data_IF_999309478289
#
_entry.id   IF_999309478289
#
_cell.length_a   1.000
_cell.length_b   1.000
_cell.length_c   1.000
_cell.angle_alpha   90.00
_cell.angle_beta   90.00
_cell.angle_gamma   90.00
#
_symmetry.space_group_name_H-M   'P 1'
#
loop_
_entity.id
_entity.type
_entity.pdbx_description
1 polymer ?
#
# COMPACT_ATOMS: atom_id res chain seq x y z
N UNK A 1 -41.67 15.99 14.23
CA UNK A 1 -39.76 15.22 14.56
C UNK A 1 -39.77 14.26 13.55
N UNK A 2 -38.67 14.52 12.61
CA UNK A 2 -38.81 13.66 11.48
C UNK A 2 -37.42 13.06 12.05
N UNK A 3 -37.36 11.72 12.40
CA UNK A 3 -36.21 10.83 12.53
C UNK A 3 -35.58 10.69 11.13
N UNK A 4 -34.77 10.75 10.90
CA UNK A 4 -33.51 10.17 9.70
C UNK A 4 -33.23 8.86 10.04
N UNK A 5 -33.72 8.01 9.15
CA UNK A 5 -32.92 6.65 9.04
C UNK A 5 -32.17 6.54 7.52
N UNK A 6 -30.91 6.37 7.93
CA UNK A 6 -29.71 6.23 6.70
C UNK A 6 -29.92 4.35 6.36
N UNK A 7 -30.28 4.29 5.13
CA UNK A 7 -30.50 3.05 5.13
C UNK A 7 -28.95 2.77 4.43
N UNK A 8 -28.37 1.92 4.88
CA UNK A 8 -27.55 1.24 4.82
C UNK A 8 -27.36 0.16 3.75
N UNK A 9 -28.56 -0.29 2.80
CA UNK A 9 -28.49 -0.92 1.67
C UNK A 9 -28.00 -1.19 0.40
N UNK A 10 -26.60 -0.20 0.28
CA UNK A 10 -25.80 0.31 -0.75
C UNK A 10 -26.67 0.68 -2.51
N UNK A 11 -25.79 1.43 -2.98
CA UNK A 11 -26.29 1.96 -3.68
C UNK A 11 -27.15 1.50 -4.74
N UNK A 12 -26.61 0.49 -5.51
CA UNK A 12 -26.89 -0.19 -6.72
C UNK A 12 -28.50 -1.25 -5.97
N UNK A 13 -28.32 -1.71 -4.76
CA UNK A 13 -30.17 -2.43 -4.41
C UNK A 13 -30.66 -0.89 -4.32
N UNK A 14 -30.45 -0.13 -3.60
CA UNK A 14 -31.57 1.09 -4.16
C UNK A 14 -32.09 1.42 -5.11
N UNK A 15 -30.96 1.64 -6.07
CA UNK A 15 -30.94 1.75 -7.40
C UNK A 15 -32.17 0.53 -8.18
N UNK A 16 -31.70 -0.47 -7.89
CA UNK A 16 -32.29 -1.88 -8.40
C UNK A 16 -33.73 -1.84 -7.74
N UNK A 17 -34.34 -1.50 -6.80
CA UNK A 17 -35.35 -1.69 -6.36
C UNK A 17 -36.29 -0.72 -6.79
N UNK A 18 -36.02 0.98 -7.09
CA UNK A 18 -36.67 2.21 -8.32
C UNK A 18 -37.07 1.25 -8.83
N UNK A 19 -35.80 0.77 -9.92
CA UNK A 19 -35.98 0.75 -11.38
C UNK A 19 -37.32 -0.64 -10.99
N UNK A 20 -37.38 -1.76 -10.51
CA UNK A 20 -38.25 -2.64 -10.15
C UNK A 20 -39.65 -1.90 -10.02
N UNK A 21 -40.00 -1.38 -8.99
CA UNK A 21 -41.13 -0.73 -9.04
C UNK A 21 -41.49 0.40 -10.17
N UNK A 22 -40.91 0.84 -10.97
CA UNK A 22 -40.86 1.57 -11.95
C UNK A 22 -41.48 0.95 -13.03
N UNK A 23 -40.46 -0.69 -13.48
CA UNK A 23 -40.84 -1.36 -14.28
C UNK A 23 -42.07 -2.30 -14.14
N UNK A 24 -42.50 -3.02 -13.04
CA UNK A 24 -43.42 -3.96 -12.24
C UNK A 24 -44.73 -3.20 -12.25
N UNK A 25 -45.98 -3.71 -12.51
CA UNK A 25 -47.15 -3.25 -11.91
C UNK A 25 -48.09 -4.02 -11.19
N UNK A 26 -47.28 -5.65 -10.78
CA UNK A 26 -47.56 -6.23 -9.81
C UNK A 26 -46.70 -6.71 -9.13
N UNK A 27 -46.29 -5.51 -7.88
CA UNK A 27 -45.49 -6.00 -6.76
C UNK A 27 -46.64 -6.24 -5.50
N UNK A 28 -47.64 -6.46 -5.38
CA UNK A 28 -48.28 -7.05 -4.23
C UNK A 28 -48.03 -8.29 -3.59
N UNK A 29 -47.07 -8.78 -4.08
CA UNK A 29 -46.73 -10.54 -3.76
C UNK A 29 -45.04 -10.58 -3.48
N UNK A 30 -44.10 -9.24 -3.85
CA UNK A 30 -43.20 -9.20 -3.76
C UNK A 30 -42.54 -8.52 -2.42
N UNK A 31 -41.53 -9.52 -1.65
CA UNK A 31 -41.07 -8.59 -0.66
C UNK A 31 -39.87 -8.77 -0.89
N UNK A 32 -38.89 -7.10 -0.31
CA UNK A 32 -37.18 -7.54 -0.33
C UNK A 32 -37.12 -7.07 1.24
N UNK A 33 -35.96 -8.02 1.73
CA UNK A 33 -36.04 -7.73 3.32
C UNK A 33 -34.62 -6.67 3.65
N UNK A 34 -35.29 -5.63 4.02
CA UNK A 34 -34.26 -4.48 4.71
C UNK A 34 -33.82 -4.35 5.62
N UNK A 35 -32.34 -4.32 6.28
CA UNK A 35 -31.71 -4.41 7.62
C UNK A 35 -31.46 -2.99 7.56
N UNK A 36 -32.39 -2.72 9.10
CA UNK A 36 -32.17 -1.23 9.75
C UNK A 36 -31.91 -1.42 10.58
N UNK A 37 -30.47 -0.38 11.21
CA UNK A 37 -29.98 -0.72 12.17
C UNK A 37 -29.90 0.91 12.42
N UNK A 38 -29.49 1.11 14.32
CA UNK A 38 -29.55 2.30 14.87
C UNK A 38 -28.47 2.47 15.49
N UNK A 39 -27.39 4.09 15.47
CA UNK A 39 -26.52 4.20 15.93
C UNK A 39 -25.14 3.27 16.18
N UNK A 40 -25.27 2.57 14.72
CA UNK A 40 -23.73 1.64 14.62
C UNK A 40 -22.42 2.51 14.88
N UNK A 41 -21.44 1.70 15.53
CA UNK A 41 -20.37 2.67 16.21
C UNK A 41 -19.44 2.61 14.08
N UNK A 42 -18.90 3.61 14.40
CA UNK A 42 -17.66 3.39 12.65
C UNK A 42 -17.02 2.66 12.73
N UNK A 43 -16.55 2.04 14.00
CA UNK A 43 -15.91 0.71 13.16
C UNK A 43 -16.87 -0.36 12.69
N UNK A 44 -18.04 -0.38 13.39
CA UNK A 44 -18.95 -1.49 12.32
C UNK A 44 -19.48 -1.14 10.98
N UNK A 45 -19.94 0.19 10.90
CA UNK A 45 -19.92 0.82 9.72
C UNK A 45 -19.02 0.53 8.43
N UNK A 46 -17.69 1.06 8.89
CA UNK A 46 -16.29 0.19 7.76
C UNK A 46 -16.59 -0.97 7.36
N UNK A 47 -16.62 -1.72 8.49
CA UNK A 47 -16.59 -3.42 8.08
C UNK A 47 -17.75 -3.88 6.94
N UNK A 48 -19.09 -3.42 7.50
CA UNK A 48 -20.16 -2.74 6.53
C UNK A 48 -19.36 -2.59 5.29
N UNK A 49 -18.86 -1.43 4.75
CA UNK A 49 -18.73 -1.12 3.99
C UNK A 49 -17.84 -2.15 3.05
N UNK A 50 -16.95 -2.62 3.91
CA UNK A 50 -15.57 -3.63 3.07
C UNK A 50 -16.56 -4.62 2.72
N UNK A 51 -18.09 -5.35 3.33
CA UNK A 51 -18.27 -6.35 2.99
C UNK A 51 -19.08 -6.22 1.95
N UNK A 52 -19.60 -5.20 1.82
CA UNK A 52 -20.53 -4.99 0.77
C UNK A 52 -19.84 -4.55 -0.45
N UNK A 53 -19.15 -4.01 -0.05
CA UNK A 53 -17.91 -3.13 -1.67
C UNK A 53 -16.52 -3.83 -1.72
N UNK A 54 -16.54 -5.03 -1.23
CA UNK A 54 -15.15 -6.36 -1.16
C UNK A 54 -14.92 -6.76 -3.00
N UNK A 55 -16.08 -7.20 -3.43
CA UNK A 55 -16.59 -7.53 -4.20
C UNK A 55 -17.07 -7.06 -5.30
N UNK A 56 -17.89 -5.65 -5.07
CA UNK A 56 -18.16 -4.88 -6.07
C UNK A 56 -17.17 -3.89 -6.91
N UNK A 57 -17.36 -3.81 -8.58
CA UNK A 57 -16.64 -3.17 -9.22
C UNK A 57 -15.80 -1.65 -9.05
N UNK A 58 -16.50 -0.55 -7.95
CA UNK A 58 -16.38 0.26 -7.93
C UNK A 58 -15.81 1.03 -6.99
N UNK A 59 -15.83 0.46 -5.95
CA UNK A 59 -14.96 0.81 -4.89
C UNK A 59 -13.43 1.31 -4.75
N UNK A 60 -12.54 1.95 -4.37
CA UNK A 60 -11.30 2.37 -4.38
C UNK A 60 -10.52 0.79 -3.75
N UNK A 61 -10.09 -0.21 -4.06
CA UNK A 61 -9.48 -0.80 -3.19
C UNK A 61 -8.51 -0.50 -2.00
N UNK A 62 -7.83 0.36 -1.27
CA UNK A 62 -7.19 0.94 -0.91
C UNK A 62 -8.27 0.91 0.11
N UNK A 63 -9.49 1.77 -0.03
CA UNK A 63 -10.46 2.13 1.39
C UNK A 63 -11.18 0.85 1.69
N UNK A 64 -11.17 -0.39 0.71
CA UNK A 64 -12.25 -1.18 0.96
C UNK A 64 -10.92 -2.33 2.40
N UNK A 65 -9.59 -1.69 1.48
CA UNK A 65 -8.74 -3.00 2.14
C UNK A 65 -8.50 -2.29 3.98
N UNK A 66 -8.47 -1.08 3.98
CA UNK A 66 -8.78 0.03 4.91
C UNK A 66 -9.41 -0.14 6.06
N UNK A 67 -10.79 -0.51 5.70
CA UNK A 67 -11.80 -0.95 6.53
C UNK A 67 -11.94 -2.11 6.86
N UNK A 68 -11.73 -3.30 6.10
CA UNK A 68 -11.80 -4.58 6.23
C UNK A 68 -10.81 -5.02 7.47
N UNK A 69 -11.30 -5.46 8.96
CA UNK A 69 -11.49 -5.24 9.76
C UNK A 69 -10.87 -6.80 10.37
N UNK A 70 -11.52 -7.93 9.01
CA UNK A 70 -11.56 -9.21 9.39
C UNK A 70 -9.98 -9.68 8.49
N UNK A 71 -9.27 -8.73 7.40
CA UNK A 71 -7.85 -8.42 7.17
C UNK A 71 -7.27 -8.71 7.64
N UNK A 72 -6.58 -9.88 8.60
CA UNK A 72 -4.98 -9.80 9.73
C UNK A 72 -4.39 -8.88 8.98
N UNK A 73 -3.94 -8.96 8.00
CA UNK A 73 -2.59 -8.49 7.00
C UNK A 73 -2.87 -7.20 6.85
N UNK A 74 -4.30 -6.28 6.53
CA UNK A 74 -4.17 -4.83 6.44
C UNK A 74 -4.53 -3.82 7.65
N UNK A 75 -4.90 -5.34 8.66
CA UNK A 75 -4.67 -4.26 10.11
C UNK A 75 -3.22 -4.41 10.68
N UNK A 76 -2.40 -5.38 10.46
CA UNK A 76 -1.05 -5.05 11.12
C UNK A 76 -0.43 -3.97 10.31
N UNK A 77 -0.48 -3.60 8.62
CA UNK A 77 0.15 -2.79 8.06
C UNK A 77 -0.83 -1.62 8.44
N UNK A 78 -2.19 -1.76 8.93
CA UNK A 78 -2.87 -0.44 9.53
C UNK A 78 -1.70 0.24 10.64
N UNK A 79 -1.56 -1.00 11.62
CA UNK A 79 -1.35 -0.21 12.96
C UNK A 79 0.36 -0.43 12.65
N UNK A 80 1.30 -0.80 11.54
CA UNK A 80 2.79 -0.29 11.48
C UNK A 80 2.35 1.37 11.08
N UNK A 81 1.73 1.78 9.49
CA UNK A 81 1.56 3.17 9.12
C UNK A 81 1.67 3.80 10.32
N UNK A 82 -0.13 3.20 11.62
CA UNK A 82 -0.17 4.60 12.08
C UNK A 82 1.00 4.59 13.24
N UNK A 83 1.63 3.88 13.82
CA UNK A 83 2.60 4.20 14.87
C UNK A 83 3.56 4.50 14.07
N UNK A 84 3.85 5.12 12.84
CA UNK A 84 5.08 6.07 12.81
C UNK A 84 4.58 7.23 12.20
N UNK A 85 4.60 8.38 12.61
CA UNK A 85 4.22 9.67 12.31
C UNK A 85 4.09 10.11 10.60
N UNK A 86 5.71 9.07 10.41
CA UNK A 86 5.95 9.92 9.08
C UNK A 86 5.25 9.16 7.78
N UNK A 87 5.16 7.43 8.34
CA UNK A 87 4.62 6.68 7.41
C UNK A 87 2.95 6.84 7.21
N UNK A 88 2.36 7.51 8.39
CA UNK A 88 0.96 8.07 8.42
C UNK A 88 0.77 9.17 7.50
N UNK A 89 1.33 10.62 7.79
CA UNK A 89 1.68 11.63 6.87
C UNK A 89 1.67 11.03 5.13
N UNK A 90 2.16 10.05 4.74
CA UNK A 90 2.61 9.82 3.53
C UNK A 90 1.27 9.05 2.78
N UNK A 91 0.87 8.03 4.00
CA UNK A 91 -0.04 6.83 3.07
C UNK A 91 -1.52 7.55 2.99
N UNK A 92 -1.72 7.24 1.52
CA UNK A 92 -2.92 7.38 1.39
C UNK A 92 -4.01 6.15 1.47
N UNK A 93 -5.09 6.59 3.02
CA UNK A 93 -5.99 5.47 2.81
C UNK A 93 -7.30 5.07 2.01
N UNK A 94 -7.37 5.44 0.94
CA UNK A 94 -8.71 5.91 -0.29
C UNK A 94 -8.24 5.26 -1.31
N UNK A 95 -6.90 6.03 -1.58
CA UNK A 95 -6.84 6.04 -3.11
C UNK A 95 -5.53 4.64 -3.38
N UNK A 96 -5.86 4.33 -4.20
CA UNK A 96 -4.72 2.98 -4.72
C UNK A 96 -4.13 4.07 -6.16
N UNK A 97 -4.40 5.07 -6.55
CA UNK A 97 -3.36 6.03 -7.18
C UNK A 97 -2.60 7.25 -6.95
N UNK A 98 -1.51 7.29 -6.38
CA UNK A 98 -1.44 8.89 -5.58
C UNK A 98 -0.75 9.72 -7.21
N UNK A 99 -1.22 10.98 -7.08
CA UNK A 99 -1.18 11.74 -7.65
C UNK A 99 -0.44 12.92 -6.68
N UNK A 100 0.43 13.63 -7.54
CA UNK A 100 1.30 14.59 -7.25
C UNK A 100 0.45 16.05 -6.63
N UNK A 101 -1.16 15.70 -6.79
CA UNK A 101 -1.78 16.65 -6.41
C UNK A 101 -2.59 16.56 -4.83
N UNK A 102 -2.31 15.29 -4.51
CA UNK A 102 -2.34 15.50 -2.95
C UNK A 102 -0.92 14.94 -1.93
N UNK A 103 -0.96 15.30 -0.60
CA UNK A 103 0.17 15.33 -0.02
C UNK A 103 0.56 13.80 0.38
N UNK A 104 -0.14 12.92 0.01
CA UNK A 104 0.43 11.29 0.26
C UNK A 104 1.21 11.16 -1.25
N UNK A 105 1.98 10.23 -0.45
CA UNK A 105 3.21 9.77 -1.60
C UNK A 105 3.08 8.12 -2.24
N UNK A 106 2.23 7.31 -1.34
CA UNK A 106 2.23 5.97 -0.98
C UNK A 106 0.66 5.58 -0.78
N UNK A 107 -0.24 4.47 -1.00
CA UNK A 107 -1.18 3.89 -1.06
C UNK A 107 -0.91 2.98 0.18
N UNK A 108 -1.87 3.07 0.62
CA UNK A 108 -2.12 2.01 1.82
C UNK A 108 -2.12 -0.03 1.08
N UNK A 109 -2.49 0.24 -0.06
CA UNK A 109 -3.19 -0.94 -0.54
C UNK A 109 -1.48 -1.35 -0.91
N UNK A 110 -0.40 -0.49 -1.34
CA UNK A 110 0.76 -0.91 -1.86
C UNK A 110 1.63 -1.70 -0.52
N UNK A 111 1.25 -0.84 0.13
CA UNK A 111 1.91 -1.46 1.73
C UNK A 111 1.65 -2.67 2.10
N UNK A 112 0.40 -3.29 1.81
CA UNK A 112 -0.70 -4.26 1.82
C UNK A 112 -0.23 -5.53 1.26
N UNK A 113 0.10 -4.63 -0.68
CA UNK A 113 0.40 -5.72 -1.25
C UNK A 113 2.01 -5.95 -1.27
N UNK A 114 2.57 -5.38 -0.71
CA UNK A 114 4.32 -5.43 -0.31
C UNK A 114 4.68 -6.39 0.64
N UNK A 115 4.12 -5.93 1.80
CA UNK A 115 3.93 -6.75 3.14
C UNK A 115 3.49 -8.22 3.11
N UNK A 116 2.48 -8.66 2.55
CA UNK A 116 2.04 -9.55 1.91
C UNK A 116 2.98 -11.04 1.42
N UNK A 117 3.77 -10.67 0.57
CA UNK A 117 5.08 -10.86 0.02
C UNK A 117 6.27 -11.63 1.24
N UNK A 118 6.35 -11.24 2.19
CA UNK A 118 7.25 -11.51 3.00
C UNK A 118 6.61 -11.87 4.36
N UNK A 119 5.38 -11.33 4.75
CA UNK A 119 4.41 -11.90 5.82
C UNK A 119 3.57 -12.73 5.49
N UNK A 120 3.55 -14.10 6.06
CA UNK A 120 2.33 -14.86 6.28
C UNK A 120 1.57 -15.36 7.07
N UNK A 121 0.61 -14.31 7.29
CA UNK A 121 -0.35 -14.50 8.57
C UNK A 121 -0.55 -16.02 8.95
N UNK A 122 -0.39 -17.02 9.73
CA UNK A 122 -0.83 -18.16 10.23
C UNK A 122 -1.54 -18.21 11.37
N UNK A 123 -2.66 -19.21 11.91
CA UNK A 123 -2.83 -19.35 13.64
C UNK A 123 -2.21 -19.30 14.26
N UNK A 124 -1.24 -20.15 13.86
CA UNK A 124 0.06 -20.50 15.36
C UNK A 124 1.17 -19.43 15.60
N UNK A 125 0.34 -18.70 16.75
CA UNK A 125 1.90 -18.39 17.74
C UNK A 125 2.40 -16.91 17.72
N UNK A 126 2.77 -16.98 16.50
CA UNK A 126 3.85 -15.66 16.06
C UNK A 126 3.02 -14.26 15.91
N UNK A 127 1.59 -13.86 16.18
CA UNK A 127 1.59 -12.27 15.66
C UNK A 127 1.95 -11.04 16.07
N UNK A 128 2.94 -11.28 17.44
CA UNK A 128 3.41 -10.06 17.77
C UNK A 128 4.91 -9.87 17.03
N UNK A 129 5.61 -10.66 17.12
CA UNK A 129 6.93 -11.28 16.24
C UNK A 129 6.64 -10.89 15.00
N UNK A 130 5.48 -10.96 14.17
CA UNK A 130 5.39 -10.51 12.60
C UNK A 130 5.22 -9.11 12.93
N UNK A 131 4.20 -8.56 13.91
CA UNK A 131 4.49 -7.22 13.63
C UNK A 131 5.38 -6.56 14.00
N UNK A 132 6.52 -6.74 14.99
CA UNK A 132 7.45 -6.17 15.40
C UNK A 132 8.77 -6.58 14.01
N UNK A 133 8.71 -7.44 13.54
CA UNK A 133 8.84 -7.56 11.83
C UNK A 133 8.52 -6.99 10.86
N UNK A 134 7.61 -6.60 10.94
CA UNK A 134 6.74 -5.70 10.03
C UNK A 134 7.23 -4.35 9.74
N UNK A 135 7.03 -3.55 11.17
CA UNK A 135 7.58 -2.34 11.72
C UNK A 135 8.87 -1.85 11.43
N UNK A 136 9.99 -3.07 12.38
CA UNK A 136 11.21 -3.12 11.45
C UNK A 136 11.94 -2.99 10.35
N UNK A 137 11.08 -3.85 9.42
CA UNK A 137 11.45 -3.77 8.03
C UNK A 137 10.58 -2.29 7.26
N UNK A 138 9.61 -1.39 7.58
CA UNK A 138 9.53 -0.51 7.04
C UNK A 138 9.92 0.82 7.46
N UNK A 139 10.09 0.25 9.03
CA UNK A 139 11.22 1.69 10.10
C UNK A 139 12.32 1.52 9.04
N UNK A 140 13.26 0.80 8.46
CA UNK A 140 13.99 0.69 7.83
C UNK A 140 14.28 0.75 6.67
N UNK A 141 13.49 0.45 6.24
CA UNK A 141 12.93 1.46 4.40
C UNK A 141 13.19 2.92 4.62
N UNK A 142 11.92 3.37 5.42
CA UNK A 142 12.18 4.64 5.72
C UNK A 142 13.68 4.93 5.93
N UNK A 143 14.73 4.93 7.07
CA UNK A 143 15.86 4.99 6.65
C UNK A 143 16.75 4.98 5.49
N UNK A 144 16.89 3.91 5.17
CA UNK A 144 17.26 3.54 3.78
C UNK A 144 17.16 4.02 2.47
N UNK A 145 15.78 4.58 2.40
CA UNK A 145 15.16 5.93 1.27
C UNK A 145 15.47 7.25 1.93
N UNK A 146 15.77 7.37 3.35
CA UNK A 146 15.57 9.07 3.59
C UNK A 146 14.14 9.84 3.51
N UNK A 147 13.09 8.98 3.83
CA UNK A 147 11.59 9.71 3.89
C UNK A 147 11.62 10.79 4.31
N UNK A 148 12.32 10.63 5.57
CA UNK A 148 12.26 12.10 6.54
C UNK A 148 12.97 13.23 5.54
N UNK A 149 13.81 13.13 4.90
CA UNK A 149 14.76 14.42 4.52
C UNK A 149 13.98 14.22 3.27
N UNK A 150 13.82 13.78 2.64
CA UNK A 150 12.76 13.86 1.36
C UNK A 150 11.60 14.30 1.45
N UNK A 151 10.93 14.99 2.10
CA UNK A 151 9.44 15.13 2.91
C UNK A 151 9.82 16.78 3.26
N UNK A 152 11.01 17.64 2.80
CA UNK A 152 11.05 18.99 2.81
C UNK A 152 10.71 19.27 1.14
N UNK A 153 10.53 18.50 0.30
CA UNK A 153 10.12 18.65 -1.33
C UNK A 153 8.48 17.90 -1.13
N UNK A 154 7.50 18.57 -1.56
CA UNK A 154 6.39 18.05 -1.88
C UNK A 154 6.25 17.10 -2.49
N UNK A 155 5.46 15.96 -2.63
CA UNK A 155 5.32 14.85 -3.42
C UNK A 155 5.35 14.67 -4.92
N UNK A 156 4.38 16.05 -5.48
CA UNK A 156 4.29 16.29 -6.52
C UNK A 156 5.48 17.07 -7.39
N UNK A 157 6.45 17.39 -6.56
CA UNK A 157 7.81 17.99 -6.98
C UNK A 157 8.98 16.59 -7.22
N UNK A 158 9.24 15.61 -6.15
CA UNK A 158 9.28 15.01 -5.84
C UNK A 158 9.65 13.40 -6.72
N UNK A 159 8.25 12.75 -7.02
CA UNK A 159 7.68 12.23 -7.93
C UNK A 159 7.83 12.37 -9.35
N UNK A 160 8.60 13.71 -9.85
CA UNK A 160 8.75 13.52 -11.10
C UNK A 160 10.40 13.62 -11.62
N UNK A 161 11.54 12.85 -10.66
CA UNK A 161 12.52 12.67 -10.86
C UNK A 161 13.02 11.38 -10.29
N UNK A 162 12.41 11.11 -8.93
CA UNK A 162 12.52 9.67 -7.90
C UNK A 162 11.49 8.41 -8.21
N UNK A 163 11.58 7.68 -7.73
CA UNK A 163 11.00 6.47 -7.98
C UNK A 163 10.77 6.26 -6.15
N UNK A 164 11.06 6.39 -5.57
CA UNK A 164 11.43 5.92 -3.88
C UNK A 164 10.05 5.40 -3.63
N UNK A 165 8.85 6.16 -3.52
CA UNK A 165 7.69 5.85 -3.15
C UNK A 165 6.35 5.55 -4.00
N UNK A 166 6.96 5.97 -5.23
CA UNK A 166 5.93 4.59 -6.13
C UNK A 166 5.71 3.49 -6.40
N UNK A 167 4.26 3.04 -6.03
CA UNK A 167 4.20 1.95 -6.14
C UNK A 167 4.48 1.02 -6.56
N UNK A 168 5.38 0.69 -7.47
CA UNK A 168 6.55 0.01 -8.19
C UNK A 168 7.81 -0.65 -7.45
N UNK A 169 8.05 0.49 -7.16
CA UNK A 169 9.42 0.65 -5.95
C UNK A 169 9.29 0.02 -4.36
N UNK A 170 7.44 0.53 -3.63
CA UNK A 170 7.26 -0.43 -2.98
C UNK A 170 7.06 -1.82 -3.11
N UNK A 171 6.45 -1.71 -3.91
CA UNK A 171 6.21 -3.22 -4.18
C UNK A 171 7.27 -4.39 -4.55
N UNK A 172 8.60 -3.46 -5.71
CA UNK A 172 9.73 -4.17 -5.37
C UNK A 172 10.42 -4.18 -4.67
N UNK A 173 10.30 -3.67 -3.99
CA UNK A 173 10.69 -3.93 -2.07
C UNK A 173 10.11 -5.27 -1.40
N UNK A 174 8.86 -5.27 -1.28
CA UNK A 174 8.47 -6.38 -0.80
C UNK A 174 8.74 -7.56 -1.64
N UNK A 175 8.85 -7.73 -2.62
CA UNK A 175 9.68 -9.08 -3.64
C UNK A 175 10.85 -9.08 -3.08
N UNK A 176 11.64 -7.77 -2.93
CA UNK A 176 13.61 -7.83 -2.40
C UNK A 176 13.44 -8.85 -1.39
N UNK A 177 12.86 -8.01 -0.46
CA UNK A 177 12.38 -8.90 1.20
C UNK A 177 12.35 -10.10 1.37
N UNK A 178 11.04 -10.88 0.45
CA UNK A 178 11.19 -12.13 0.25
C UNK A 178 12.23 -12.54 -0.15
N UNK A 179 12.90 -12.41 -0.67
CA UNK A 179 13.85 -12.71 -1.26
C UNK A 179 15.34 -13.29 -0.67
N UNK A 180 15.17 -12.20 0.07
CA UNK A 180 16.51 -11.49 1.05
C UNK A 180 16.34 -12.54 2.31
N UNK A 181 15.00 -12.53 2.95
CA UNK A 181 14.67 -13.19 4.18
C UNK A 181 14.89 -14.94 3.94
N UNK A 182 14.79 -15.58 2.44
CA UNK A 182 15.48 -17.18 2.22
C UNK A 182 16.81 -16.89 2.80
N UNK A 183 17.70 -16.24 3.13
CA UNK A 183 18.68 -16.33 3.35
C UNK A 183 19.35 -15.42 4.79
N UNK A 184 18.58 -14.48 5.06
CA UNK A 184 18.61 -13.37 6.15
C UNK A 184 17.97 -13.55 7.05
N UNK A 185 17.99 -13.30 8.28
CA UNK A 185 16.88 -12.45 9.40
C UNK A 185 16.88 -11.52 9.23
N UNK A 186 15.50 -10.78 9.64
CA UNK A 186 15.20 -9.59 9.67
C UNK A 186 15.66 -8.81 10.54
N UNK A 187 16.77 -9.02 11.51
CA UNK A 187 17.11 -7.89 12.11
C UNK A 187 18.53 -7.65 11.03
N UNK A 188 19.17 -9.07 10.40
CA UNK A 188 20.22 -8.37 9.91
C UNK A 188 20.30 -7.86 8.43
N UNK A 189 18.45 -7.69 8.27
CA UNK A 189 18.26 -7.18 6.94
C UNK A 189 18.06 -5.96 7.63
N UNK A 190 17.61 -5.50 8.49
CA UNK A 190 17.42 -3.96 8.83
C UNK A 190 18.69 -3.47 9.12
N UNK A 191 19.35 -4.11 9.70
CA UNK A 191 20.76 -3.63 10.03
C UNK A 191 21.70 -3.00 9.10
N UNK A 192 21.50 -3.78 7.71
CA UNK A 192 22.04 -3.73 6.28
C UNK A 192 21.50 -2.55 5.86
N UNK A 193 20.27 -2.25 6.05
CA UNK A 193 19.33 -1.51 5.13
C UNK A 193 20.34 0.29 5.70
N UNK A 194 20.10 0.09 7.38
CA UNK A 194 20.36 1.11 8.09
C UNK A 194 22.03 1.80 8.19
N UNK A 195 22.58 0.72 8.28
CA UNK A 195 24.03 0.85 7.57
C UNK A 195 24.59 1.63 6.12
N UNK A 196 23.36 1.15 5.19
CA UNK A 196 24.05 1.78 4.15
C UNK A 196 23.39 3.22 4.08
N UNK A 197 22.35 3.46 4.79
CA UNK A 197 22.03 4.81 4.99
C UNK A 197 22.59 5.40 5.67
N UNK A 198 23.14 5.03 6.59
CA UNK A 198 23.96 6.29 7.35
C UNK A 198 25.80 6.01 6.67
N UNK A 199 26.04 5.56 6.18
CA UNK A 199 27.37 5.34 5.36
C UNK A 199 27.53 6.11 3.89
N UNK A 200 26.35 6.71 3.71
CA UNK A 200 25.90 7.12 2.54
C UNK A 200 25.47 8.45 2.04
N UNK A 201 25.78 9.42 1.36
CA UNK A 201 25.43 10.60 1.37
C UNK A 201 23.86 10.77 0.83
N UNK A 202 23.39 12.26 1.64
CA UNK A 202 22.29 11.93 0.81
C UNK A 202 21.66 11.76 -0.87
N UNK A 203 23.01 12.54 -1.53
CA UNK A 203 22.52 12.59 -2.63
C UNK A 203 23.06 11.73 -3.37
N UNK A 204 23.87 10.80 -3.04
CA UNK A 204 24.10 8.85 -3.13
C UNK A 204 23.18 8.53 -3.30
N UNK A 205 22.23 8.57 -2.15
CA UNK A 205 20.74 7.43 -2.23
C UNK A 205 19.55 8.21 -3.15
N UNK A 206 19.82 9.76 -2.96
CA UNK A 206 18.53 9.98 -4.22
C UNK A 206 18.83 9.60 -5.47
N UNK A 207 19.99 10.06 -5.70
CA UNK A 207 20.45 9.64 -7.37
C UNK A 207 20.42 8.15 -7.61
N UNK A 208 20.30 7.29 -6.38
CA UNK A 208 19.75 5.76 -6.61
C UNK A 208 18.40 5.82 -7.43
N UNK A 209 17.77 6.37 -6.60
CA UNK A 209 16.65 6.49 -6.68
C UNK A 209 15.95 7.01 -8.39
N UNK A 210 16.70 7.76 -8.73
CA UNK A 210 16.10 8.40 -9.72
C UNK A 210 15.83 7.90 -11.37
N UNK A 211 14.68 8.21 -11.87
CA UNK A 211 14.03 7.89 -12.87
C UNK A 211 15.16 7.09 -14.20
N UNK A 212 16.24 7.75 -14.59
CA UNK A 212 17.18 7.39 -15.66
C UNK A 212 17.82 6.45 -14.93
N UNK A 213 18.26 5.88 -13.92
CA UNK A 213 19.07 5.24 -13.49
C UNK A 213 18.38 3.68 -13.28
N UNK A 214 16.72 3.75 -13.58
CA UNK A 214 16.20 2.13 -13.66
C UNK A 214 15.43 2.12 -15.00
N UNK A 215 15.61 2.92 -16.08
CA UNK A 215 15.49 2.54 -17.42
C UNK A 215 15.78 1.34 -18.04
N UNK A 216 14.38 0.70 -18.58
CA UNK A 216 15.23 -0.81 -18.91
C UNK A 216 14.53 -2.29 -17.61
N UNK A 217 14.44 -1.34 -16.32
CA UNK A 217 14.04 -1.99 -15.60
C UNK A 217 12.51 -2.01 -15.45
N UNK A 218 12.30 -1.01 -14.32
CA UNK A 218 11.15 -0.09 -13.99
C UNK A 218 10.21 1.07 -14.10
N UNK A 219 11.19 1.51 -15.52
CA UNK A 219 10.63 2.71 -16.21
C UNK A 219 11.27 2.23 -18.01
N UNK A 220 10.28 2.47 -18.59
CA UNK A 220 10.56 2.14 -19.99
C UNK A 220 11.45 3.48 -20.61
N UNK A 221 12.41 2.33 -21.64
CA UNK A 221 13.40 3.17 -22.15
C UNK A 221 12.64 4.23 -23.59
N UNK A 222 11.73 3.44 -23.84
CA UNK A 222 11.25 4.09 -24.59
C UNK A 222 10.08 5.45 -24.89
N UNK A 223 9.61 5.32 -23.44
CA UNK A 223 8.91 6.24 -22.87
C UNK A 223 8.81 7.31 -22.13
N UNK A 224 9.96 6.66 -21.18
CA UNK A 224 10.24 7.15 -19.76
C UNK A 224 9.10 7.04 -18.68
N UNK A 225 8.45 6.30 -19.26
CA UNK A 225 6.58 6.14 -17.91
C UNK A 225 7.26 5.04 -16.90
N UNK A 226 7.30 4.69 -15.91
CA UNK A 226 6.63 3.73 -14.77
C UNK A 226 6.07 2.79 -15.61
N UNK A 227 6.69 2.00 -15.88
CA UNK A 227 6.22 -0.52 -16.11
C UNK A 227 5.36 -0.41 -14.90
N UNK A 228 4.36 -0.62 -14.25
CA UNK A 228 3.89 -0.42 -13.03
C UNK A 228 3.22 -2.05 -12.56
N UNK A 229 3.70 -3.08 -13.79
CA UNK A 229 3.48 -4.60 -13.92
C UNK A 229 4.81 -5.41 -13.17
N UNK A 230 3.90 -7.32 -13.08
CA UNK A 230 5.06 -7.58 -12.35
C UNK A 230 6.28 -7.53 -12.57
N UNK A 231 6.77 -8.13 -14.03
CA UNK A 231 7.82 -8.11 -14.85
C UNK A 231 8.64 -6.77 -14.02
N UNK A 232 8.19 -5.54 -14.18
CA UNK A 232 8.87 -4.36 -13.71
C UNK A 232 9.36 -4.07 -12.63
N UNK A 233 8.31 -4.93 -11.44
CA UNK A 233 8.39 -5.12 -9.83
C UNK A 233 9.34 -5.42 -9.93
N UNK A 234 9.48 -6.78 -10.13
CA UNK A 234 10.54 -8.31 -10.11
C UNK A 234 12.02 -7.65 -10.81
N UNK A 235 12.06 -7.00 -11.65
CA UNK A 235 13.52 -6.52 -12.66
C UNK A 235 13.98 -5.34 -11.14
N UNK A 236 13.20 -4.79 -10.86
CA UNK A 236 13.34 -3.57 -9.85
C UNK A 236 13.68 -4.07 -8.95
N UNK A 237 13.22 -5.21 -7.89
CA UNK A 237 13.07 -6.12 -6.53
C UNK A 237 14.71 -6.87 -7.03
N UNK A 238 15.20 -7.51 -8.29
CA UNK A 238 16.64 -7.52 -8.28
C UNK A 238 17.80 -6.66 -7.81
N UNK A 239 17.56 -5.67 -8.76
CA UNK A 239 18.66 -4.53 -8.34
C UNK A 239 18.55 -4.32 -7.33
N UNK A 240 17.25 -4.03 -5.82
CA UNK A 240 17.46 -4.16 -4.80
C UNK A 240 17.90 -5.13 -3.74
N UNK A 241 17.79 -6.24 -4.56
CA UNK A 241 18.51 -7.25 -3.60
C UNK A 241 19.84 -7.05 -4.01
N UNK A 242 20.65 -7.01 -5.00
CA UNK A 242 21.88 -6.83 -5.43
C UNK A 242 22.45 -5.36 -4.43
N UNK A 243 22.07 -4.73 -4.17
CA UNK A 243 22.15 -3.07 -3.76
C UNK A 243 22.69 -3.78 -2.26
N UNK A 244 21.60 -4.51 -1.35
CA UNK A 244 21.74 -4.74 -0.21
C UNK A 244 22.61 -5.14 0.02
N UNK A 245 22.40 -6.64 -0.64
CA UNK A 245 23.33 -7.38 -0.75
C UNK A 245 24.92 -7.34 -0.89
N UNK A 246 25.32 -5.99 -1.42
CA UNK A 246 27.00 -5.48 -2.24
C UNK A 246 26.55 -4.27 -0.90
N UNK A 247 25.99 -3.93 -0.32
CA UNK A 247 25.90 -2.73 1.05
C UNK A 247 26.54 -1.03 -0.12
N UNK A 248 25.99 -0.92 -0.89
CA UNK A 248 26.53 0.10 -1.45
C UNK A 248 25.11 0.68 -2.64
N UNK A 249 24.94 1.64 -2.60
CA UNK A 249 23.69 2.70 -3.55
C UNK A 249 24.54 2.47 -5.02
N UNK A 250 25.83 2.66 -5.08
CA UNK A 250 26.47 2.87 -6.10
C UNK A 250 26.85 1.11 -7.19
N UNK A 251 26.07 1.08 -8.65
CA UNK A 251 26.19 0.54 -9.18
C UNK A 251 27.83 0.03 -9.70
N UNK A 252 27.93 -0.71 -9.35
CA UNK A 252 29.38 -1.99 -10.21
C UNK A 252 28.90 -1.97 -11.43
N UNK A 253 28.79 -0.87 -12.46
CA UNK A 253 28.78 -1.23 -13.87
C UNK A 253 29.36 -2.50 -14.41
N UNK A 254 29.33 -3.39 -14.25
CA UNK A 254 29.93 -5.11 -14.88
C UNK A 254 30.25 -4.33 -16.53
N UNK A 255 31.72 -4.16 -16.66
CA UNK A 255 32.07 -3.79 -17.88
C UNK A 255 31.56 -4.30 -19.06
#
# INVERSE_FOLDING_TARGET
>A
MSSKIDLFDGQHRNFGILETCELLCNLDTQTVTVELTENLPCAVRQQFFADINGNASKPNAAINLAYDRTNILSQMVREMVESNDVLFRVTDFERTNITGKTPYWVSFKAFCDASGRFIRVSDDSDRVQQQNDLRAIWEAWCEFTGLSDALVSGYGEYVQEWLTFTAVMVNAFGFAVQELLENMTVLSLCQRLKDMAAQTSRRERDDFFLYSRWQGLCVSKETGKIMANIRGQRAAATRLVSAIKSGTFVEHTQA
#
